data_IF_579809787277
#
_entry.id   IF_579809787277
#
_cell.length_a   1.000
_cell.length_b   1.000
_cell.length_c   1.000
_cell.angle_alpha   90.00
_cell.angle_beta   90.00
_cell.angle_gamma   90.00
#
_symmetry.space_group_name_H-M   'P 1'
#
loop_
_entity.id
_entity.type
_entity.pdbx_description
1 polymer ?
#
# COMPACT_ATOMS: atom_id res chain seq x y z
N UNK A 1 -7.16 -1.87 18.70
CA UNK A 1 -8.10 -1.93 18.57
C UNK A 1 -8.47 -1.80 16.59
N UNK A 2 -7.09 -1.44 15.85
CA UNK A 2 -7.77 -0.94 14.84
C UNK A 2 -6.80 -2.38 13.94
N UNK A 3 -5.61 -2.39 14.54
CA UNK A 3 -4.73 -3.92 14.84
C UNK A 3 -5.30 -5.12 14.69
N UNK A 4 -6.76 -5.65 14.81
CA UNK A 4 -7.24 -6.20 15.53
C UNK A 4 -7.93 -6.90 14.26
N UNK A 5 -8.25 -5.57 13.30
CA UNK A 5 -9.12 -5.81 11.75
C UNK A 5 -8.30 -6.27 11.30
N UNK A 6 -8.85 -7.37 10.00
CA UNK A 6 -7.90 -7.83 8.62
C UNK A 6 -8.06 -6.75 8.09
N UNK A 7 -6.96 -7.00 7.18
CA UNK A 7 -6.25 -5.98 6.55
C UNK A 7 -7.63 -5.60 5.01
N UNK A 8 -8.54 -6.54 4.85
CA UNK A 8 -10.00 -6.23 4.13
C UNK A 8 -10.85 -5.39 4.70
N UNK A 9 -10.95 -5.44 5.63
CA UNK A 9 -11.66 -4.72 6.84
C UNK A 9 -11.09 -3.08 6.94
N UNK A 10 -9.93 -3.34 7.30
CA UNK A 10 -9.21 -1.68 7.15
C UNK A 10 -9.52 -0.89 6.04
N UNK A 11 -9.36 -1.97 5.07
CA UNK A 11 -9.47 -0.90 3.38
C UNK A 11 -11.08 -0.75 3.26
N UNK A 12 -12.07 -1.85 3.81
CA UNK A 12 -13.02 -1.41 3.95
C UNK A 12 -14.17 -0.15 4.72
N UNK A 13 -13.11 -0.06 6.31
CA UNK A 13 -13.11 1.08 7.08
C UNK A 13 -12.89 2.42 6.42
N UNK A 14 -11.90 2.78 5.83
CA UNK A 14 -10.76 3.76 4.64
C UNK A 14 -11.67 4.10 3.88
N UNK A 15 -12.37 3.11 2.96
CA UNK A 15 -13.40 3.64 1.70
C UNK A 15 -14.93 4.29 2.58
N UNK A 16 -15.33 3.68 4.21
CA UNK A 16 -16.34 4.50 4.50
C UNK A 16 -16.02 6.36 4.51
N UNK A 17 -14.65 6.36 5.06
CA UNK A 17 -14.59 7.54 5.84
C UNK A 17 -14.65 8.61 4.67
N UNK A 18 -14.62 10.04 5.21
CA UNK A 18 -14.47 11.01 4.10
C UNK A 18 -13.08 11.42 4.06
N UNK A 19 -12.24 12.01 3.05
CA UNK A 19 -11.13 12.31 2.79
C UNK A 19 -10.15 12.58 4.23
N UNK A 20 -10.50 13.63 4.64
CA UNK A 20 -10.07 13.94 5.97
C UNK A 20 -9.76 12.93 7.19
N UNK A 21 -10.64 12.30 6.96
CA UNK A 21 -10.61 11.37 8.30
C UNK A 21 -9.54 9.79 7.96
N UNK A 22 -9.38 9.33 6.48
CA UNK A 22 -8.77 8.59 5.66
C UNK A 22 -7.63 8.49 6.93
N UNK A 23 -6.67 9.94 6.61
CA UNK A 23 -5.24 9.92 7.17
C UNK A 23 -4.92 9.64 8.42
N UNK A 24 -6.17 10.14 9.20
CA UNK A 24 -6.02 9.42 10.98
C UNK A 24 -6.05 7.85 11.03
N UNK A 25 -6.82 7.60 10.46
CA UNK A 25 -7.09 6.20 10.32
C UNK A 25 -5.77 5.32 9.74
N UNK A 26 -5.65 5.85 8.77
CA UNK A 26 -4.08 5.45 8.05
C UNK A 26 -3.03 5.19 9.22
N UNK A 27 -2.50 6.50 9.52
CA UNK A 27 -1.27 6.49 10.58
C UNK A 27 -1.88 5.76 11.88
N UNK A 28 -2.85 4.54 12.22
CA UNK A 28 -3.17 3.82 12.92
C UNK A 28 -2.39 2.73 12.25
N UNK A 29 -2.28 2.43 11.18
CA UNK A 29 -2.77 1.49 10.61
C UNK A 29 -0.89 0.57 10.80
N UNK A 30 -0.47 -0.82 11.08
CA UNK A 30 0.55 -1.13 11.08
C UNK A 30 1.14 -1.11 9.41
N UNK A 31 2.56 -0.36 9.84
CA UNK A 31 3.43 -0.76 8.50
C UNK A 31 3.41 -1.74 7.71
N UNK A 32 3.49 -3.27 8.17
CA UNK A 32 3.66 -4.56 8.02
C UNK A 32 2.44 -5.00 6.91
N UNK A 33 0.98 -3.97 7.22
CA UNK A 33 -0.38 -4.47 6.75
C UNK A 33 -0.29 -3.28 5.50
N UNK A 34 0.45 -2.24 5.28
CA UNK A 34 0.19 -1.03 4.22
C UNK A 34 -0.12 -1.76 2.72
N UNK A 35 0.86 -2.50 2.27
CA UNK A 35 0.89 -3.02 1.13
C UNK A 35 -0.08 -3.80 1.20
N UNK A 36 -0.93 -4.42 1.82
CA UNK A 36 -2.16 -5.46 2.13
C UNK A 36 -3.65 -4.55 2.14
N UNK A 37 -3.39 -3.49 2.63
CA UNK A 37 -4.46 -2.51 2.97
C UNK A 37 -4.74 -1.93 1.54
N UNK A 38 -3.57 -1.29 1.17
CA UNK A 38 -3.92 -0.75 -0.61
C UNK A 38 -4.25 -1.83 -1.37
N UNK A 39 -4.35 -3.04 -1.16
CA UNK A 39 -4.67 -3.80 -2.01
C UNK A 39 -6.37 -3.94 -2.09
N UNK A 40 -6.93 -3.00 -0.94
CA UNK A 40 -8.60 -3.42 -0.64
C UNK A 40 -9.17 -2.52 -0.65
N UNK A 41 -8.28 -1.38 -1.02
CA UNK A 41 -9.52 -0.03 -1.43
C UNK A 41 -9.14 0.21 -3.03
N UNK A 42 -10.27 1.06 -3.41
CA UNK A 42 -10.44 1.63 -4.80
C UNK A 42 -9.50 3.03 -4.85
N UNK A 43 -9.15 3.08 -6.00
CA UNK A 43 -8.38 3.82 -6.94
C UNK A 43 -7.97 4.95 -6.07
N UNK A 44 -9.16 6.30 -5.85
CA UNK A 44 -8.92 7.05 -5.39
C UNK A 44 -8.76 7.15 -3.89
N UNK A 45 -9.32 6.39 -3.15
CA UNK A 45 -8.99 5.74 -1.72
C UNK A 45 -7.40 5.44 -1.63
N UNK A 46 -6.69 4.78 -2.58
CA UNK A 46 -5.62 4.31 -2.84
C UNK A 46 -4.23 4.83 -3.71
N UNK A 47 -4.72 6.06 -4.22
CA UNK A 47 -4.13 7.63 -4.36
C UNK A 47 -4.00 8.15 -3.25
N UNK A 48 -5.31 9.17 -2.30
CA UNK A 48 -5.11 9.58 -1.76
C UNK A 48 -4.08 9.03 -0.25
N UNK A 49 -3.90 7.75 0.01
CA UNK A 49 -3.27 7.23 1.44
C UNK A 49 -1.93 6.81 0.58
N UNK A 50 -1.55 6.73 -1.10
CA UNK A 50 0.24 7.19 -1.35
C UNK A 50 0.33 8.60 -1.30
N UNK A 51 -0.43 9.16 -1.52
CA UNK A 51 -0.27 10.74 -1.65
C UNK A 51 0.19 11.37 -0.36
N UNK A 52 0.08 10.48 0.68
CA UNK A 52 0.50 10.86 2.06
C UNK A 52 1.53 10.02 2.68
N UNK A 53 2.07 9.21 1.82
CA UNK A 53 3.26 8.45 2.23
C UNK A 53 4.46 9.26 1.64
N UNK A 54 5.88 8.38 2.49
CA UNK A 54 7.17 9.25 1.65
C UNK A 54 7.62 8.05 0.67
N UNK A 55 8.40 8.03 -0.05
CA UNK A 55 8.83 7.02 -0.81
C UNK A 55 9.23 6.11 -0.05
N UNK A 56 9.95 5.89 1.05
CA UNK A 56 10.78 4.85 2.20
C UNK A 56 9.69 3.87 2.57
N UNK A 57 8.44 4.27 2.94
CA UNK A 57 7.61 4.41 3.42
C UNK A 57 6.61 3.37 2.06
N UNK A 58 7.02 3.14 1.04
CA UNK A 58 6.18 3.06 -0.67
C UNK A 58 6.45 1.94 -0.81
N UNK A 59 7.97 2.06 -1.12
CA UNK A 59 8.95 0.83 -1.05
C UNK A 59 8.50 0.00 -0.21
N UNK A 60 8.93 -0.21 1.21
CA UNK A 60 8.64 -1.14 2.34
C UNK A 60 6.87 -1.84 2.12
N UNK A 61 6.37 -0.57 1.83
CA UNK A 61 4.63 -1.70 1.92
C UNK A 61 4.65 -2.49 0.57
N UNK A 62 5.35 -2.23 -0.64
CA UNK A 62 5.18 -2.95 -1.63
C UNK A 62 6.26 -4.38 -1.41
N UNK A 63 7.23 -3.95 -1.04
CA UNK A 63 8.51 -4.80 -1.22
C UNK A 63 8.31 -6.45 -0.44
N UNK A 64 6.81 -6.48 0.51
CA UNK A 64 6.76 -7.49 1.39
C UNK A 64 5.23 -8.37 -0.03
N UNK A 65 5.25 -7.44 -0.72
CA UNK A 65 3.84 -8.34 -1.83
C UNK A 65 4.45 -8.92 -3.03
N UNK A 66 3.96 -10.10 -3.04
CA UNK A 66 4.42 -10.59 -4.37
C UNK A 66 4.01 -9.96 -5.79
N UNK A 67 4.29 -10.98 -6.81
CA UNK A 67 4.33 -10.26 -8.26
C UNK A 67 2.73 -10.13 -8.53
N UNK A 68 1.55 -11.08 -8.13
CA UNK A 68 0.58 -10.40 -8.72
C UNK A 68 -0.43 -9.71 -8.60
N UNK A 69 -0.11 -9.92 -6.74
CA UNK A 69 -0.44 -8.92 -6.19
C UNK A 69 0.09 -6.99 -6.39
N UNK A 70 1.33 -6.81 -6.78
CA UNK A 70 1.91 -5.56 -7.60
C UNK A 70 1.16 -5.15 -8.43
N UNK A 71 0.78 -6.19 -9.65
CA UNK A 71 0.62 -5.92 -10.98
C UNK A 71 -1.19 -4.91 -10.40
N UNK A 72 -1.64 -5.35 -9.26
CA UNK A 72 -2.68 -4.57 -9.11
C UNK A 72 -2.50 -3.18 -8.14
N UNK A 73 -1.71 -2.85 -8.38
CA UNK A 73 -1.00 -1.36 -7.85
C UNK A 73 -0.24 -0.69 -8.86
N UNK A 74 0.23 -1.21 -9.68
CA UNK A 74 1.51 -0.58 -10.80
C UNK A 74 1.14 0.47 -11.33
N UNK A 75 -0.18 1.03 -11.84
CA UNK A 75 -0.45 2.18 -12.21
C UNK A 75 -0.39 3.60 -11.43
N UNK A 76 -0.67 3.36 -10.04
CA UNK A 76 -0.44 4.23 -8.46
C UNK A 76 0.65 4.26 -8.26
N UNK A 77 1.82 3.24 -8.38
CA UNK A 77 2.90 3.65 -8.12
C UNK A 77 3.99 4.84 -8.12
N UNK A 78 4.76 5.03 -8.09
CA UNK A 78 5.83 5.68 -7.83
C UNK A 78 6.40 4.85 -9.06
N UNK A 79 6.75 5.23 -10.34
CA UNK A 79 7.78 4.63 -11.55
C UNK A 79 9.20 4.03 -10.85
N UNK A 80 9.77 4.69 -9.77
CA UNK A 80 10.93 4.28 -9.34
C UNK A 80 11.11 3.12 -8.50
N UNK A 81 9.28 2.88 -7.72
CA UNK A 81 9.68 1.94 -6.88
C UNK A 81 9.39 0.55 -8.27
N UNK A 82 8.99 0.94 -8.68
CA UNK A 82 9.10 -0.63 -10.09
C UNK A 82 9.94 -0.88 -10.65
N UNK A 83 11.45 0.22 -10.78
CA UNK A 83 12.33 0.22 -11.03
C UNK A 83 13.61 -0.37 -9.54
N UNK A 84 13.01 -0.15 -9.17
CA UNK A 84 13.93 -1.10 -7.75
C UNK A 84 13.73 -2.74 -7.65
N UNK A 85 11.99 -2.79 -7.73
CA UNK A 85 12.34 -4.53 -7.45
C UNK A 85 12.72 -4.90 -8.91
N UNK A 86 12.62 -4.43 -10.17
CA UNK A 86 13.63 -5.01 -11.11
C UNK A 86 15.02 -5.50 -10.89
N UNK A 87 15.53 -4.46 -10.09
CA UNK A 87 16.85 -4.29 -10.00
C UNK A 87 17.60 -5.43 -8.52
N UNK A 88 16.16 -5.67 -7.78
CA UNK A 88 16.33 -6.83 -6.67
C UNK A 88 16.15 -7.99 -7.03
N UNK A 89 15.19 -8.26 -8.00
CA UNK A 89 14.98 -9.27 -8.68
C UNK A 89 15.76 -9.95 -10.01
N UNK A 90 16.20 -8.87 -10.52
CA UNK A 90 17.64 -9.24 -11.07
C UNK A 90 19.10 -9.73 -10.57
N UNK A 91 19.10 -9.26 -8.97
CA UNK A 91 20.17 -10.10 -8.12
C UNK A 91 19.51 -11.36 -7.37
N UNK A 92 18.32 -11.36 -7.76
CA UNK A 92 18.22 -13.08 -6.87
C UNK A 92 18.06 -13.71 -7.68
N UNK A 93 18.69 -14.20 -9.01
CA UNK A 93 18.73 -15.38 -9.80
C UNK A 93 20.19 -15.99 -9.69
N UNK A 94 20.21 -17.51 -9.84
CA UNK A 94 21.22 -18.06 -9.22
C UNK A 94 21.79 -18.12 -10.76
#
# INVERSE_FOLDING_TARGET
>A
MINTLSTAEIGNLLESLPTGKRETVWSLVNHEDDGKVLLHVGDEVRESLLATMDMEEIIAAVEDLDIDNLANLVDDLPNTVIDQRHSINGRRKP
#
